data_IF_553630793874
#
_entry.id   IF_553630793874
#
_cell.length_a   1.000
_cell.length_b   1.000
_cell.length_c   1.000
_cell.angle_alpha   90.00
_cell.angle_beta   90.00
_cell.angle_gamma   90.00
#
_symmetry.space_group_name_H-M   'P 1'
#
loop_
_entity.id
_entity.type
_entity.pdbx_description
1 polymer ?
#
# COMPACT_ATOMS: atom_id res chain seq x y z
N UNK A 1 7.34 -27.95 5.44
CA UNK A 1 8.36 -27.10 4.97
C UNK A 1 7.89 -27.87 2.96
N UNK A 2 7.46 -26.65 2.52
CA UNK A 2 6.90 -26.99 0.70
C UNK A 2 7.57 -25.88 0.28
N UNK A 3 8.37 -26.41 -0.74
CA UNK A 3 9.47 -26.23 -1.73
C UNK A 3 8.76 -25.76 -3.03
N UNK A 4 8.70 -24.36 -3.02
CA UNK A 4 7.65 -23.62 -4.49
C UNK A 4 9.34 -23.64 -5.43
N UNK A 5 9.14 -25.10 -6.41
CA UNK A 5 10.10 -24.93 -7.25
C UNK A 5 9.91 -23.88 -8.73
N UNK A 6 9.63 -22.61 -8.68
CA UNK A 6 9.65 -21.44 -9.46
C UNK A 6 10.20 -21.64 -11.36
N UNK A 7 9.23 -22.18 -11.75
CA UNK A 7 9.27 -22.64 -13.13
C UNK A 7 10.02 -22.00 -14.40
N UNK A 8 10.90 -22.39 -14.91
CA UNK A 8 11.55 -21.44 -16.48
C UNK A 8 10.53 -20.86 -17.23
N UNK A 9 9.62 -20.85 -16.90
CA UNK A 9 8.17 -19.93 -17.46
C UNK A 9 8.26 -18.79 -16.64
N UNK A 10 8.22 -18.88 -15.37
CA UNK A 10 8.09 -17.89 -15.14
C UNK A 10 9.08 -16.72 -14.63
N UNK A 11 10.46 -17.43 -14.82
CA UNK A 11 11.68 -16.41 -15.15
C UNK A 11 11.66 -15.53 -16.22
N UNK A 12 11.23 -16.38 -17.74
CA UNK A 12 10.57 -15.64 -18.60
C UNK A 12 9.62 -14.42 -18.97
N UNK A 13 8.67 -14.72 -18.01
CA UNK A 13 7.65 -13.31 -18.08
C UNK A 13 7.94 -12.47 -17.09
N UNK A 14 9.28 -12.34 -16.33
CA UNK A 14 9.73 -11.22 -15.09
C UNK A 14 10.68 -10.57 -16.03
N UNK A 15 11.47 -11.24 -17.23
CA UNK A 15 12.51 -10.51 -18.09
C UNK A 15 12.00 -9.53 -19.32
N UNK A 16 10.85 -9.93 -19.75
CA UNK A 16 10.09 -9.16 -20.73
C UNK A 16 9.75 -7.54 -19.14
N UNK A 17 9.04 -7.73 -18.19
CA UNK A 17 9.07 -6.38 -17.98
C UNK A 17 10.61 -5.05 -17.38
N UNK A 18 11.59 -6.59 -17.00
CA UNK A 18 12.59 -5.75 -16.23
C UNK A 18 13.15 -4.99 -17.91
N UNK A 19 13.15 -5.24 -18.70
CA UNK A 19 13.61 -4.63 -20.17
C UNK A 19 12.88 -3.13 -20.59
N UNK A 20 11.68 -3.25 -20.31
CA UNK A 20 10.78 -2.37 -20.51
C UNK A 20 10.68 -1.29 -19.91
N UNK A 21 11.27 -1.03 -18.79
CA UNK A 21 11.37 0.19 -17.40
C UNK A 21 13.03 0.24 -16.94
N UNK A 22 13.72 -0.21 -17.99
CA UNK A 22 14.87 0.85 -18.16
C UNK A 22 15.68 0.59 -16.70
N UNK A 23 15.74 -0.69 -15.69
CA UNK A 23 16.13 -0.96 -14.83
C UNK A 23 17.47 -1.31 -14.31
N UNK A 24 18.84 -0.40 -15.83
CA UNK A 24 19.54 -0.99 -15.94
C UNK A 24 20.65 -1.57 -14.56
N UNK A 25 20.55 -1.54 -13.65
CA UNK A 25 21.38 -1.83 -12.46
C UNK A 25 20.94 -2.99 -12.02
N UNK A 26 19.31 -3.58 -12.20
CA UNK A 26 19.12 -4.79 -11.93
C UNK A 26 19.01 -6.30 -12.97
N UNK A 27 19.37 -5.44 -13.82
CA UNK A 27 19.76 -6.29 -15.20
C UNK A 27 20.83 -7.12 -14.59
N UNK A 28 21.83 -6.70 -14.31
CA UNK A 28 23.27 -7.29 -14.59
C UNK A 28 23.23 -8.50 -13.02
N UNK A 29 22.29 -8.15 -12.11
CA UNK A 29 22.54 -8.96 -10.95
C UNK A 29 21.29 -11.08 -11.64
N UNK A 30 20.27 -10.47 -11.97
CA UNK A 30 19.67 -11.68 -12.84
C UNK A 30 20.21 -12.44 -14.18
N UNK A 31 21.30 -11.42 -14.71
CA UNK A 31 22.37 -12.15 -16.03
C UNK A 31 23.20 -13.16 -15.07
N UNK A 32 23.49 -12.57 -13.94
CA UNK A 32 24.98 -13.21 -13.32
C UNK A 32 24.83 -14.75 -11.75
N UNK A 33 22.73 -14.49 -12.35
CA UNK A 33 22.16 -15.85 -11.30
C UNK A 33 22.09 -15.62 -10.36
N UNK A 34 22.94 -14.44 -9.28
CA UNK A 34 23.13 -14.28 -7.91
C UNK A 34 21.95 -13.74 -7.12
N UNK A 35 20.62 -13.65 -7.87
CA UNK A 35 19.31 -12.97 -7.24
C UNK A 35 18.94 -13.64 -6.74
N UNK A 36 19.13 -15.21 -6.66
CA UNK A 36 18.33 -16.60 -5.27
C UNK A 36 19.26 -16.68 -4.83
N UNK A 37 21.06 -15.78 -4.69
CA UNK A 37 21.15 -16.90 -3.98
C UNK A 37 22.05 -15.93 -2.37
N UNK A 38 21.22 -14.92 -2.51
CA UNK A 38 20.81 -13.91 -1.25
C UNK A 38 20.28 -14.55 0.20
N UNK A 39 21.19 -15.83 0.35
CA UNK A 39 20.67 -15.59 2.17
C UNK A 39 21.48 -14.69 2.73
N UNK A 40 20.86 -14.16 3.46
CA UNK A 40 21.38 -13.31 4.60
C UNK A 40 23.21 -12.78 4.23
N UNK A 41 23.03 -11.77 3.20
CA UNK A 41 24.39 -11.22 3.82
C UNK A 41 24.23 -10.00 2.98
N UNK A 42 24.26 -8.39 4.32
CA UNK A 42 24.22 -6.81 4.15
C UNK A 42 25.24 -7.04 3.09
N UNK A 43 25.27 -5.70 2.15
CA UNK A 43 26.47 -5.34 1.64
C UNK A 43 27.35 -4.39 3.09
N UNK A 44 28.50 -4.47 3.19
CA UNK A 44 29.38 -3.77 3.92
C UNK A 44 29.98 -2.28 3.14
N UNK A 45 29.45 -1.18 3.65
CA UNK A 45 30.29 0.02 3.31
C UNK A 45 31.08 0.44 4.35
N UNK A 46 32.48 0.57 4.52
CA UNK A 46 33.45 0.54 5.50
C UNK A 46 34.32 2.13 5.09
N UNK A 47 34.49 3.08 5.60
CA UNK A 47 33.81 3.67 6.68
C UNK A 47 34.29 5.02 6.99
N UNK A 48 33.39 5.93 7.68
CA UNK A 48 33.44 7.42 7.99
C UNK A 48 33.62 7.55 9.01
N UNK A 49 34.66 7.58 10.53
CA UNK A 49 34.31 8.08 11.55
C UNK A 49 34.15 9.65 12.00
N UNK A 50 32.99 9.27 12.61
CA UNK A 50 32.65 10.58 13.03
C UNK A 50 31.65 10.38 14.58
N UNK A 51 32.12 10.16 15.54
CA UNK A 51 31.29 9.92 17.31
C UNK A 51 30.74 10.79 17.58
N UNK A 52 29.37 10.23 17.50
CA UNK A 52 28.35 10.88 18.79
C UNK A 52 27.27 9.82 19.19
N UNK A 53 27.36 9.15 20.22
CA UNK A 53 26.82 8.10 21.02
C UNK A 53 24.96 8.63 20.49
N UNK A 54 24.04 8.26 20.15
CA UNK A 54 22.59 8.16 20.59
C UNK A 54 22.02 6.93 20.26
N UNK A 55 21.65 6.40 21.14
CA UNK A 55 21.12 4.61 21.03
C UNK A 55 19.87 4.22 20.12
N UNK A 56 20.12 4.57 19.09
CA UNK A 56 18.83 4.22 17.96
C UNK A 56 18.55 3.36 18.37
N UNK A 57 16.98 2.29 18.70
CA UNK A 57 16.30 1.14 19.13
C UNK A 57 17.12 0.63 17.44
N UNK A 58 17.19 -0.73 17.60
CA UNK A 58 17.68 -1.49 16.48
C UNK A 58 15.70 -1.79 16.32
N UNK A 59 15.26 -1.40 15.20
CA UNK A 59 13.91 -1.92 14.48
C UNK A 59 14.30 -3.00 14.04
N UNK A 60 13.56 -4.40 14.74
CA UNK A 60 13.83 -5.24 14.18
C UNK A 60 12.76 -5.56 13.02
N UNK A 61 12.96 -6.29 12.00
CA UNK A 61 12.09 -6.26 10.75
C UNK A 61 10.85 -6.93 10.97
N UNK A 62 9.39 -6.40 11.85
CA UNK A 62 8.85 -7.48 12.43
C UNK A 62 8.31 -8.06 11.19
N UNK A 63 7.89 -9.28 11.10
CA UNK A 63 6.92 -10.14 9.74
C UNK A 63 5.70 -9.17 10.46
N UNK A 64 5.06 -9.03 9.46
CA UNK A 64 3.25 -8.00 9.80
C UNK A 64 2.60 -9.41 8.92
N UNK A 65 1.92 -9.61 9.70
CA UNK A 65 1.01 -10.66 9.30
C UNK A 65 -0.43 -9.84 8.45
N UNK A 66 -0.40 -10.65 7.11
CA UNK A 66 -1.36 -10.26 6.42
C UNK A 66 -2.95 -10.82 6.82
N UNK A 67 -3.39 -11.49 7.84
CA UNK A 67 -4.61 -12.67 7.87
C UNK A 67 -5.52 -11.29 8.76
N UNK A 68 -5.53 -10.30 8.75
CA UNK A 68 -6.37 -9.19 9.40
C UNK A 68 -6.78 -8.71 8.32
N UNK A 69 -6.17 -9.06 6.73
CA UNK A 69 -6.48 -8.07 5.89
C UNK A 69 -8.11 -8.08 5.52
N UNK A 70 -8.84 -6.46 5.46
CA UNK A 70 -10.08 -7.05 5.06
C UNK A 70 -10.28 -6.34 3.70
N UNK A 71 -11.38 -7.07 2.99
CA UNK A 71 -12.07 -6.25 1.75
C UNK A 71 -13.24 -6.17 2.21
N UNK A 72 -13.98 -4.42 2.34
CA UNK A 72 -15.15 -4.15 2.90
C UNK A 72 -16.19 -4.19 1.28
N UNK A 73 -16.84 -5.05 1.55
CA UNK A 73 -18.26 -4.67 0.11
C UNK A 73 -19.47 -4.28 1.02
N UNK A 74 -20.02 -4.03 1.93
CA UNK A 74 -21.16 -3.60 2.92
C UNK A 74 -20.96 -2.41 3.47
N UNK A 75 -22.08 -1.76 4.04
CA UNK A 75 -22.01 -0.25 4.60
C UNK A 75 -21.73 -0.65 5.91
N UNK A 76 -22.30 -1.91 6.91
CA UNK A 76 -22.23 -2.16 7.75
C UNK A 76 -20.83 -2.27 8.79
N UNK A 77 -20.03 -2.94 7.46
CA UNK A 77 -18.22 -3.45 7.77
C UNK A 77 -17.74 -2.09 7.76
N UNK A 78 -17.90 -1.17 6.54
CA UNK A 78 -17.70 0.47 6.35
C UNK A 78 -17.70 0.92 7.73
N UNK A 79 -18.87 1.29 8.05
CA UNK A 79 -19.61 2.08 9.46
C UNK A 79 -18.13 1.39 10.50
N UNK A 80 -18.55 -0.20 11.02
CA UNK A 80 -17.80 -0.53 11.90
C UNK A 80 -16.16 0.04 11.79
N UNK A 81 -15.41 0.33 10.69
CA UNK A 81 -14.18 0.20 10.92
C UNK A 81 -13.71 1.78 10.92
N UNK A 82 -15.02 2.39 10.30
CA UNK A 82 -15.53 3.98 10.17
C UNK A 82 -15.03 4.56 12.17
N UNK A 83 -15.75 3.88 12.56
CA UNK A 83 -16.01 4.17 14.55
C UNK A 83 -14.23 3.64 15.13
N UNK A 84 -13.67 2.94 14.30
CA UNK A 84 -12.69 2.17 14.64
C UNK A 84 -11.21 3.07 14.45
N UNK A 85 -11.42 3.73 13.50
CA UNK A 85 -10.55 4.82 13.35
C UNK A 85 -10.89 6.03 13.57
N UNK A 86 -12.28 6.59 13.99
CA UNK A 86 -12.56 7.61 14.49
C UNK A 86 -11.35 7.59 16.22
N UNK A 87 -11.39 6.06 16.55
CA UNK A 87 -10.77 6.63 17.62
C UNK A 87 -9.33 6.42 17.72
N UNK A 88 -8.79 5.68 16.57
CA UNK A 88 -7.01 5.16 16.55
C UNK A 88 -6.23 6.90 16.55
N UNK A 89 -5.11 6.67 17.79
CA UNK A 89 -4.78 7.80 17.73
C UNK A 89 -4.12 8.55 16.22
N UNK A 90 -3.67 7.56 15.35
CA UNK A 90 -3.19 7.49 14.07
C UNK A 90 -3.80 6.96 13.43
N UNK A 91 -4.27 6.72 12.05
CA UNK A 91 -4.31 5.67 10.85
C UNK A 91 -3.22 6.14 9.41
N UNK A 92 -3.42 4.95 8.97
CA UNK A 92 -2.98 5.67 7.56
C UNK A 92 -3.71 5.21 6.44
N UNK A 93 -3.95 6.24 5.59
CA UNK A 93 -4.96 6.27 4.52
C UNK A 93 -4.07 6.14 2.98
N UNK A 94 -4.88 5.74 2.05
CA UNK A 94 -4.07 5.41 0.68
C UNK A 94 -5.27 5.52 -0.22
N UNK A 95 -5.55 5.91 -1.70
CA UNK A 95 -6.14 5.75 -2.74
C UNK A 95 -5.43 5.73 -3.73
N UNK A 96 -5.99 4.34 -4.07
CA UNK A 96 -6.11 3.54 -5.61
C UNK A 96 -6.76 4.13 -6.88
N UNK A 97 -6.07 4.29 -7.68
CA UNK A 97 -6.72 5.23 -8.88
C UNK A 97 -6.47 4.29 -10.24
N UNK A 98 -6.83 4.57 -11.38
CA UNK A 98 -7.15 3.96 -12.72
C UNK A 98 -6.15 4.54 -13.36
N UNK A 99 -5.21 5.61 -13.27
CA UNK A 99 -4.01 6.74 -13.82
C UNK A 99 -3.48 6.90 -12.63
N UNK A 100 -1.86 7.53 -13.66
CA UNK A 100 -1.03 7.85 -12.96
C UNK A 100 -0.80 9.75 -13.15
N UNK A 101 -2.33 10.12 -14.06
CA UNK A 101 -2.90 11.79 -14.29
C UNK A 101 -3.81 11.98 -13.51
N UNK A 102 -3.19 13.08 -12.04
CA UNK A 102 -4.06 13.25 -11.18
C UNK A 102 -5.12 13.57 -11.35
N UNK A 103 -5.19 14.40 -12.56
CA UNK A 103 -6.20 15.74 -12.98
C UNK A 103 -7.74 14.63 -13.86
N UNK A 104 -6.75 13.60 -14.57
CA UNK A 104 -8.26 12.76 -15.11
C UNK A 104 -8.38 11.36 -14.51
N UNK A 105 -7.55 11.48 -13.59
CA UNK A 105 -7.55 9.47 -12.44
C UNK A 105 -8.99 9.77 -11.72
N UNK A 106 -9.61 8.21 -12.09
CA UNK A 106 -10.89 8.12 -11.50
C UNK A 106 -10.31 7.11 -9.68
N UNK A 107 -11.02 7.46 -8.58
CA UNK A 107 -11.29 6.69 -7.61
C UNK A 107 -11.43 5.25 -7.87
N UNK A 108 -10.63 4.41 -7.58
CA UNK A 108 -10.83 2.62 -7.71
C UNK A 108 -11.12 2.19 -6.55
N UNK A 109 -10.44 2.28 -5.30
CA UNK A 109 -10.69 2.44 -3.80
C UNK A 109 -9.56 3.49 -3.17
N UNK A 110 -10.28 2.88 -1.48
CA UNK A 110 -9.44 3.39 -0.61
C UNK A 110 -8.73 2.45 0.21
N UNK A 111 -7.93 2.50 0.88
CA UNK A 111 -7.14 1.80 1.97
C UNK A 111 -7.03 2.13 3.13
N UNK A 112 -7.20 1.93 4.46
CA UNK A 112 -6.64 2.24 5.72
C UNK A 112 -6.16 1.43 6.64
N UNK A 113 -4.84 1.41 7.42
CA UNK A 113 -4.69 1.01 8.36
C UNK A 113 -4.53 1.91 9.59
N UNK A 114 -5.16 0.96 10.61
CA UNK A 114 -5.07 1.33 12.27
C UNK A 114 -3.61 0.85 12.81
N UNK A 115 -3.31 -0.49 12.36
CA UNK A 115 -1.95 -1.03 12.97
C UNK A 115 -1.55 -1.96 12.18
N UNK A 116 0.10 -2.08 12.56
CA UNK A 116 0.77 -2.80 11.60
C UNK A 116 0.08 -4.44 11.39
N UNK A 117 -0.26 -4.71 10.32
CA UNK A 117 -0.99 -6.10 10.27
C UNK A 117 -2.48 -5.90 10.47
N UNK A 118 -2.87 -5.03 10.61
CA UNK A 118 -4.66 -4.54 10.59
C UNK A 118 -5.02 -3.31 9.54
N UNK A 119 -5.60 -4.14 8.42
CA UNK A 119 -5.91 -3.29 7.38
C UNK A 119 -7.34 -3.59 6.37
N UNK A 120 -8.02 -2.60 5.54
CA UNK A 120 -8.69 -2.31 5.36
C UNK A 120 -8.97 -1.92 4.02
N UNK A 121 -9.42 -2.50 2.63
CA UNK A 121 -9.55 -1.57 1.28
C UNK A 121 -11.16 -1.92 1.23
N UNK A 122 -11.47 -1.22 0.78
CA UNK A 122 -12.55 -0.52 -0.20
C UNK A 122 -12.94 -0.71 -1.24
N UNK A 123 -13.25 -1.23 -2.27
CA UNK A 123 -13.58 -1.02 -3.60
C UNK A 123 -14.70 -0.33 -3.62
N UNK A 124 -14.51 0.08 -4.99
CA UNK A 124 -15.47 1.44 -4.99
C UNK A 124 -16.13 1.73 -6.67
N UNK A 125 -14.69 1.19 -7.19
CA UNK A 125 -15.39 0.78 -8.87
C UNK A 125 -14.04 0.23 -9.64
N UNK A 126 -14.24 -1.14 -9.18
CA UNK A 126 -13.64 -2.20 -10.24
C UNK A 126 -14.71 -2.43 -10.81
N UNK A 127 -14.25 -2.81 -12.29
CA UNK A 127 -15.45 -3.17 -13.26
C UNK A 127 -15.36 -4.49 -14.28
N UNK A 128 -14.23 -5.01 -13.79
CA UNK A 128 -13.53 -6.56 -14.27
C UNK A 128 -15.26 -7.43 -14.26
N UNK A 129 -15.07 -8.46 -15.57
CA UNK A 129 -15.93 -9.45 -14.89
C UNK A 129 -16.01 -10.42 -13.82
N UNK A 130 -17.21 -10.32 -13.40
CA UNK A 130 -17.95 -10.77 -12.32
C UNK A 130 -17.31 -10.10 -10.69
N UNK A 131 -16.87 -9.20 -11.33
CA UNK A 131 -16.77 -8.15 -10.19
C UNK A 131 -17.48 -8.46 -9.08
N UNK A 132 -17.66 -8.33 -7.42
CA UNK A 132 -18.33 -8.66 -6.51
C UNK A 132 -19.46 -7.27 -6.44
N UNK A 133 -20.65 -7.15 -5.95
CA UNK A 133 -20.89 -5.96 -5.31
C UNK A 133 -20.29 -4.82 -4.51
N UNK A 134 -20.39 -3.87 -4.82
CA UNK A 134 -19.13 -3.21 -3.82
C UNK A 134 -20.10 -2.00 -3.70
N UNK A 135 -19.74 -1.25 -2.79
CA UNK A 135 -20.78 0.33 -1.92
C UNK A 135 -20.05 1.38 -3.00
N UNK A 136 -20.88 1.74 -3.62
CA UNK A 136 -20.89 2.85 -4.67
C UNK A 136 -19.94 3.72 -4.56
N UNK A 137 -18.85 4.42 -5.29
CA UNK A 137 -18.07 5.34 -4.85
C UNK A 137 -18.64 6.70 -3.86
N UNK A 138 -19.87 7.44 -4.47
CA UNK A 138 -20.63 8.41 -4.13
C UNK A 138 -20.88 7.86 -2.40
N UNK A 139 -21.00 7.31 -2.35
CA UNK A 139 -22.08 6.31 -0.54
C UNK A 139 -20.57 6.35 0.29
N UNK A 140 -19.57 5.21 -0.28
CA UNK A 140 -18.49 5.48 0.46
C UNK A 140 -17.92 6.65 1.06
N UNK A 141 -17.55 7.86 -0.06
CA UNK A 141 -17.32 9.49 0.39
C UNK A 141 -18.04 10.03 0.92
N UNK A 142 -19.54 9.58 0.84
CA UNK A 142 -20.23 10.61 1.90
C UNK A 142 -20.27 9.96 3.24
N UNK A 143 -20.08 8.55 3.69
CA UNK A 143 -19.61 7.80 4.80
C UNK A 143 -18.46 8.62 5.81
N UNK A 144 -17.27 8.35 4.66
CA UNK A 144 -15.74 8.19 5.04
C UNK A 144 -15.68 10.29 5.22
N UNK A 145 -16.51 11.32 4.64
CA UNK A 145 -16.49 12.58 4.56
C UNK A 145 -16.19 13.15 5.92
N UNK A 146 -16.82 12.65 7.07
CA UNK A 146 -16.88 13.22 8.56
C UNK A 146 -15.14 13.11 9.05
N UNK A 147 -14.83 11.50 8.79
CA UNK A 147 -13.45 11.23 9.25
C UNK A 147 -12.44 11.83 8.55
N UNK A 148 -12.23 11.97 7.75
CA UNK A 148 -11.34 12.46 6.63
C UNK A 148 -11.37 13.98 6.69
N UNK A 149 -12.52 14.88 6.98
CA UNK A 149 -12.63 16.38 6.96
C UNK A 149 -12.10 17.08 8.17
N UNK A 150 -11.89 16.17 9.35
CA UNK A 150 -11.57 16.24 10.55
C UNK A 150 -10.38 16.76 11.25
N UNK A 151 -9.92 17.50 11.12
CA UNK A 151 -8.90 18.42 11.26
C UNK A 151 -8.17 17.69 12.56
N UNK A 152 -8.77 16.76 13.85
CA UNK A 152 -8.43 16.09 14.84
C UNK A 152 -7.66 14.56 14.48
N UNK A 153 -8.71 14.45 13.68
CA UNK A 153 -8.02 12.97 12.94
C UNK A 153 -6.57 12.76 12.75
N UNK A 154 -5.51 12.34 13.03
CA UNK A 154 -4.52 12.38 12.40
C UNK A 154 -4.12 11.15 11.44
N UNK A 155 -3.69 11.35 10.34
CA UNK A 155 -3.49 10.39 8.85
C UNK A 155 -2.56 10.52 8.20
N UNK A 156 -2.33 9.52 8.18
CA UNK A 156 -0.43 9.09 7.54
C UNK A 156 -0.63 8.60 6.05
N UNK A 157 -0.17 9.37 4.98
CA UNK A 157 -0.44 9.25 3.91
C UNK A 157 0.67 9.01 2.90
N UNK A 158 0.98 8.22 1.75
CA UNK A 158 2.41 8.71 0.62
C UNK A 158 1.98 10.10 -0.57
N UNK A 159 0.53 9.44 -0.49
CA UNK A 159 0.33 10.22 -2.18
C UNK A 159 -0.82 11.53 -1.82
N UNK A 160 -0.14 12.83 -1.32
CA UNK A 160 -0.92 13.91 -0.83
C UNK A 160 -1.85 14.50 -1.61
N UNK A 161 -1.30 14.49 -3.16
CA UNK A 161 -2.02 15.32 -4.25
C UNK A 161 -3.42 14.61 -4.79
N UNK A 162 -3.37 13.47 -4.74
CA UNK A 162 -4.84 13.10 -5.12
C UNK A 162 -5.30 12.98 -3.81
N UNK A 163 -5.45 12.80 -2.85
CA UNK A 163 -6.03 13.19 -1.22
C UNK A 163 -6.67 14.28 -1.19
N UNK A 164 -5.48 15.81 -2.04
CA UNK A 164 -6.53 16.68 -1.53
C UNK A 164 -7.63 17.24 -2.39
N UNK A 165 -7.23 16.69 -3.95
CA UNK A 165 -8.74 16.10 -4.88
C UNK A 165 -10.26 15.81 -4.13
N UNK A 166 -9.94 14.86 -3.83
CA UNK A 166 -10.91 13.64 -3.18
C UNK A 166 -11.21 14.65 -1.78
N UNK A 167 -10.59 14.98 -1.31
CA UNK A 167 -11.22 15.66 -0.05
C UNK A 167 -11.91 17.53 -0.46
N UNK A 168 -11.30 17.99 -1.63
CA UNK A 168 -11.87 18.86 -2.24
C UNK A 168 -13.63 18.56 -3.02
N UNK A 169 -13.58 17.47 -3.52
CA UNK A 169 -14.88 17.41 -4.18
C UNK A 169 -16.17 16.65 -2.76
N UNK A 170 -15.47 16.60 -1.28
CA UNK A 170 -15.80 16.27 -0.39
C UNK A 170 -16.48 17.37 0.03
N UNK A 171 -16.40 18.54 -0.39
CA UNK A 171 -16.19 20.21 0.39
C UNK A 171 -17.44 20.74 -0.23
N UNK A 172 -17.93 20.06 -0.97
CA UNK A 172 -19.47 20.66 -1.70
C UNK A 172 -20.61 20.01 -1.97
#
# INVERSE_FOLDING_TARGET
MNNWKCSNRQRKSCWGCFKKYEFKRWTADVEAGKWLQAKGAKPAAKPQETSVADEAPEVTATVISYDNYVTILDEETLKAWIAKLEKAPVFAFDTETDSLDNISANLVGLSFAIEPGVAAYIPVAHDYLDAPDQISRERALELLKPLLEDEKALKVGQKPEIRSRYSGELRH
#
